data_IF_258632615442
#
_entry.id   IF_258632615442
#
_cell.length_a   1.000
_cell.length_b   1.000
_cell.length_c   1.000
_cell.angle_alpha   90.00
_cell.angle_beta   90.00
_cell.angle_gamma   90.00
#
_symmetry.space_group_name_H-M   'P 1'
#
loop_
_entity.id
_entity.type
_entity.pdbx_description
1 polymer ?
#
# COMPACT_ATOMS: atom_id res chain seq x y z
N UNK A 1 -10.03 14.62 6.22
CA UNK A 1 -9.10 13.19 6.68
C UNK A 1 -9.26 12.29 6.10
N UNK A 2 -8.06 11.48 5.00
CA UNK A 2 -8.53 10.32 4.83
C UNK A 2 -7.74 8.80 5.30
N UNK A 3 -8.11 7.68 6.33
CA UNK A 3 -7.76 7.23 6.94
C UNK A 3 -8.32 5.46 6.42
N UNK A 4 -7.15 4.55 6.26
CA UNK A 4 -8.02 3.15 6.22
C UNK A 4 -8.43 2.16 7.37
N UNK A 5 -9.08 1.55 6.75
CA UNK A 5 -9.93 0.51 7.75
C UNK A 5 -10.10 -0.67 6.84
N UNK A 6 -9.02 -1.32 6.49
CA UNK A 6 -9.29 -2.13 5.79
C UNK A 6 -8.73 -2.25 4.29
N UNK A 7 -9.35 -2.95 3.40
CA UNK A 7 -8.62 -3.54 1.80
C UNK A 7 -9.23 -2.11 1.34
N UNK A 8 -8.73 -1.69 0.37
CA UNK A 8 -9.60 -0.65 -0.72
C UNK A 8 -10.59 -1.33 -2.07
N UNK A 9 -11.58 -1.26 -1.77
CA UNK A 9 -12.78 -1.26 -2.92
C UNK A 9 -12.87 -0.62 -3.70
N UNK A 10 -13.25 -0.64 -4.66
CA UNK A 10 -13.92 0.34 -5.80
C UNK A 10 -14.51 1.44 -5.19
N UNK A 11 -15.59 1.18 -4.79
CA UNK A 11 -16.50 2.61 -3.89
C UNK A 11 -15.61 2.84 -2.48
N UNK A 12 -14.75 2.07 -2.08
CA UNK A 12 -13.27 3.23 -1.54
C UNK A 12 -12.77 4.12 -2.25
N UNK A 13 -12.08 3.79 -2.96
CA UNK A 13 -11.70 4.29 -4.22
C UNK A 13 -12.36 5.61 -4.75
N UNK A 14 -13.41 5.52 -5.39
CA UNK A 14 -14.48 6.49 -5.61
C UNK A 14 -14.50 7.21 -4.83
N UNK A 15 -15.19 7.15 -3.15
CA UNK A 15 -15.21 7.74 -1.88
C UNK A 15 -13.80 8.66 -1.59
N UNK A 16 -12.87 8.34 -1.96
CA UNK A 16 -11.60 8.44 -1.50
C UNK A 16 -11.60 9.66 -2.65
N UNK A 17 -11.40 9.52 -4.12
CA UNK A 17 -11.26 10.44 -4.93
C UNK A 17 -12.57 11.69 -5.00
N UNK A 18 -13.27 11.28 -4.67
CA UNK A 18 -14.68 12.57 -4.27
C UNK A 18 -13.98 13.36 -3.21
N UNK A 19 -13.53 12.74 -2.12
CA UNK A 19 -13.39 13.61 -1.22
C UNK A 19 -12.31 14.56 -1.23
N UNK A 20 -11.28 13.84 -1.95
CA UNK A 20 -10.25 14.69 -2.32
C UNK A 20 -10.14 16.11 -3.14
N UNK A 21 -11.32 15.87 -4.31
CA UNK A 21 -11.82 16.76 -4.85
C UNK A 21 -12.35 18.31 -4.31
N UNK A 22 -13.41 17.44 -3.43
CA UNK A 22 -13.78 18.45 -2.51
C UNK A 22 -12.98 19.33 -1.29
N UNK A 23 -12.16 18.62 -1.21
CA UNK A 23 -10.89 19.19 0.09
C UNK A 23 -10.39 20.20 -0.97
N UNK A 24 -9.79 19.67 -2.36
CA UNK A 24 -8.84 20.83 -3.26
C UNK A 24 -9.40 21.72 -3.39
N UNK A 25 -11.47 21.60 -4.04
CA UNK A 25 -12.09 23.12 -4.50
C UNK A 25 -12.13 23.85 -3.33
N UNK A 26 -12.19 23.68 -1.72
CA UNK A 26 -12.82 24.58 -0.45
C UNK A 26 -11.30 24.71 -0.30
N UNK A 27 -9.83 24.35 -0.75
CA UNK A 27 -8.39 24.33 0.18
C UNK A 27 -8.49 24.32 1.75
N UNK A 28 -8.95 23.01 2.01
CA UNK A 28 -8.84 22.22 2.78
C UNK A 28 -7.57 21.41 2.39
N UNK A 29 -6.64 21.51 3.91
CA UNK A 29 -5.68 20.12 3.91
C UNK A 29 -5.99 18.93 4.13
N UNK A 30 -5.29 18.21 3.55
CA UNK A 30 -5.54 16.46 3.38
C UNK A 30 -4.61 16.01 4.57
N UNK A 31 -4.75 15.13 5.48
CA UNK A 31 -4.32 14.10 6.25
C UNK A 31 -4.63 12.91 5.73
N UNK A 32 -3.62 11.87 5.78
CA UNK A 32 -3.67 10.81 4.90
C UNK A 32 -2.76 9.76 6.16
N UNK A 33 -3.92 9.02 6.68
CA UNK A 33 -3.57 8.16 8.03
C UNK A 33 -3.49 6.74 7.06
N UNK A 34 -2.20 6.05 6.89
CA UNK A 34 -2.37 4.76 5.92
C UNK A 34 -1.84 3.60 6.69
N UNK A 35 -2.65 2.87 6.78
CA UNK A 35 -3.13 1.14 7.41
C UNK A 35 -3.77 0.27 5.87
N UNK A 36 -2.86 0.45 5.14
CA UNK A 36 -3.28 -0.60 4.00
C UNK A 36 -2.64 -1.46 3.14
N UNK A 37 -2.99 -3.00 3.39
CA UNK A 37 -2.78 -4.39 2.45
C UNK A 37 -2.75 -3.80 0.99
N UNK A 38 -3.66 -3.28 0.46
CA UNK A 38 -3.62 -3.20 -0.90
C UNK A 38 -5.00 -3.38 -1.44
N UNK A 39 -5.32 -3.23 -2.70
CA UNK A 39 -6.39 -3.07 -3.30
C UNK A 39 -7.33 -4.85 -3.00
N UNK A 40 -8.74 -4.72 -3.26
CA UNK A 40 -9.17 -5.75 -3.44
C UNK A 40 -8.99 -6.65 -4.23
N UNK A 41 -8.48 -8.00 -4.58
CA UNK A 41 -8.30 -9.20 -5.09
C UNK A 41 -9.24 -10.18 -5.64
N UNK A 42 -9.39 -10.30 -6.98
CA UNK A 42 -10.54 -11.28 -7.51
C UNK A 42 -11.34 -10.81 -9.13
N UNK A 43 -12.02 -12.14 -9.56
CA UNK A 43 -12.43 -11.74 -10.71
C UNK A 43 -13.74 -10.31 -11.01
N UNK A 44 -14.76 -10.67 -9.93
CA UNK A 44 -15.16 -9.79 -9.32
C UNK A 44 -14.72 -8.35 -9.12
N UNK A 45 -13.90 -7.95 -8.44
CA UNK A 45 -13.06 -6.68 -8.53
C UNK A 45 -12.68 -6.20 -9.87
N UNK A 46 -12.30 -7.07 -10.45
CA UNK A 46 -11.36 -6.67 -11.81
C UNK A 46 -12.18 -6.35 -12.98
N UNK A 47 -13.48 -7.30 -12.82
CA UNK A 47 -14.55 -6.64 -13.61
C UNK A 47 -15.36 -5.76 -13.74
N UNK A 48 -15.61 -5.20 -12.09
CA UNK A 48 -15.95 -4.60 -11.63
C UNK A 48 -15.28 -2.92 -11.73
N UNK A 49 -14.31 -2.77 -12.22
CA UNK A 49 -13.11 -1.50 -12.80
C UNK A 49 -12.19 -1.03 -11.10
N UNK A 50 -11.91 -2.18 -10.46
CA UNK A 50 -10.76 -1.62 -9.21
C UNK A 50 -9.53 -0.91 -9.78
N UNK A 51 -9.25 -1.41 -11.00
CA UNK A 51 -8.10 -0.60 -11.39
C UNK A 51 -8.48 0.90 -12.31
N UNK A 52 -9.87 0.95 -12.40
CA UNK A 52 -10.13 2.27 -12.85
C UNK A 52 -10.37 2.82 -11.84
N UNK A 53 -10.56 2.30 -10.99
CA UNK A 53 -11.18 3.10 -9.57
C UNK A 53 -10.57 3.44 -8.99
N UNK A 54 -9.59 2.52 -8.43
CA UNK A 54 -7.94 3.25 -7.90
C UNK A 54 -6.99 4.18 -8.65
N UNK A 55 -7.70 4.20 -10.07
CA UNK A 55 -6.97 5.05 -11.21
C UNK A 55 -7.15 6.55 -10.74
N UNK A 56 -8.90 6.73 -10.12
CA UNK A 56 -9.12 8.11 -10.19
C UNK A 56 -8.68 8.44 -9.07
N UNK A 57 -8.79 7.51 -7.83
CA UNK A 57 -7.86 8.05 -5.95
C UNK A 57 -6.86 8.21 -6.85
N UNK A 58 -6.08 7.87 -7.30
CA UNK A 58 -4.44 8.01 -7.33
C UNK A 58 -4.28 9.46 -8.19
N UNK A 59 -5.37 9.74 -9.10
CA UNK A 59 -5.25 11.20 -9.97
C UNK A 59 -5.55 12.12 -9.12
N UNK A 60 -6.41 11.80 -8.18
CA UNK A 60 -7.24 13.06 -7.42
C UNK A 60 -6.09 13.22 -6.48
N UNK A 61 -5.58 12.81 -5.64
CA UNK A 61 -4.30 12.78 -4.80
C UNK A 61 -3.29 13.33 -5.65
N UNK A 62 -2.76 12.86 -6.68
CA UNK A 62 -1.47 13.74 -7.54
C UNK A 62 -1.90 14.85 -7.87
N UNK A 63 -2.70 15.08 -8.80
CA UNK A 63 -3.37 16.62 -8.60
C UNK A 63 -3.76 17.42 -7.55
N UNK A 64 -4.14 17.24 -6.44
CA UNK A 64 -4.22 18.01 -5.56
C UNK A 64 -3.34 18.75 -5.38
N UNK A 65 -3.76 20.12 -5.19
CA UNK A 65 -3.20 21.42 -5.15
C UNK A 65 -3.26 21.94 -3.93
N UNK A 66 -3.92 21.33 -2.86
CA UNK A 66 -3.71 21.74 -1.05
C UNK A 66 -2.43 20.96 -0.48
N UNK A 67 -2.21 21.34 0.54
CA UNK A 67 -1.47 20.47 1.23
C UNK A 67 -1.40 19.53 1.87
N UNK A 68 -0.45 18.51 1.65
CA UNK A 68 -0.74 17.30 1.73
C UNK A 68 -0.08 16.62 3.35
N UNK A 69 -0.23 16.16 4.28
CA UNK A 69 0.34 15.48 5.36
C UNK A 69 0.07 14.04 4.90
N UNK A 70 0.54 13.20 5.39
CA UNK A 70 0.81 11.77 5.48
C UNK A 70 1.72 11.08 6.39
N UNK A 71 0.72 10.06 7.41
CA UNK A 71 1.35 9.36 8.44
C UNK A 71 0.84 7.79 8.60
N UNK A 72 1.96 6.91 8.46
CA UNK A 72 1.90 5.80 7.87
C UNK A 72 1.78 5.41 9.35
N UNK A 73 0.55 5.02 10.20
CA UNK A 73 -0.08 4.33 11.47
C UNK A 73 0.06 2.60 11.64
N UNK A 74 0.39 1.78 10.13
CA UNK A 74 0.44 0.38 10.15
C UNK A 74 1.62 -0.06 8.85
N UNK A 75 0.29 -0.87 8.09
CA UNK A 75 0.88 -1.40 6.51
C UNK A 75 0.84 -0.22 5.46
N UNK A 76 1.91 -0.03 4.90
CA UNK A 76 1.84 0.92 3.63
C UNK A 76 2.47 -0.37 2.55
N UNK A 77 1.25 -1.11 1.65
CA UNK A 77 2.26 -1.91 0.84
C UNK A 77 1.51 -1.63 -0.63
N UNK A 78 2.51 -1.54 -1.89
CA UNK A 78 2.11 -1.77 -3.07
C UNK A 78 0.64 -0.66 -3.26
N UNK A 79 -0.15 -0.74 -4.45
CA UNK A 79 -0.90 0.30 -4.63
C UNK A 79 -1.21 0.89 -4.15
N UNK A 80 -2.19 0.26 -2.74
CA UNK A 80 -2.29 1.40 -1.62
C UNK A 80 -1.62 2.32 -1.33
N UNK A 81 0.01 2.23 -0.91
CA UNK A 81 0.67 3.29 -0.97
C UNK A 81 0.02 4.69 -1.41
N UNK A 82 0.15 4.41 -3.08
CA UNK A 82 0.01 5.25 -4.05
C UNK A 82 -1.05 6.13 -4.14
N UNK A 83 -2.48 4.86 -3.64
CA UNK A 83 -3.76 6.14 -3.50
C UNK A 83 -4.01 6.67 -2.21
N UNK A 84 -3.01 6.59 -1.26
CA UNK A 84 -2.92 6.94 -0.34
C UNK A 84 -1.43 8.31 0.38
N UNK A 85 -1.67 8.25 -0.99
CA UNK A 85 0.17 9.96 -0.69
C UNK A 85 1.23 9.36 -0.30
N UNK A 86 1.50 8.21 -0.96
CA UNK A 86 3.02 8.09 -0.10
C UNK A 86 4.10 8.33 -1.05
N UNK A 87 5.29 8.62 -0.85
CA UNK A 87 6.59 9.90 -1.00
C UNK A 87 6.70 10.27 -2.55
N UNK A 88 5.72 9.03 -3.33
CA UNK A 88 6.49 9.87 -5.19
C UNK A 88 4.90 10.65 -5.14
N UNK A 89 4.38 11.05 -4.46
CA UNK A 89 3.26 12.31 -4.39
C UNK A 89 3.26 12.93 -3.26
N UNK A 90 4.54 13.74 -2.92
CA UNK A 90 5.29 15.22 -2.80
C UNK A 90 4.18 15.26 -1.39
N UNK A 91 3.61 14.46 -0.29
CA UNK A 91 3.21 14.94 0.70
C UNK A 91 4.06 16.55 1.33
N UNK A 92 4.12 17.48 2.07
CA UNK A 92 4.69 18.17 2.45
C UNK A 92 5.76 17.73 3.64
N UNK A 93 4.79 16.32 4.56
CA UNK A 93 5.40 15.83 5.40
C UNK A 93 5.10 14.36 5.35
N UNK A 94 6.09 13.39 5.15
CA UNK A 94 5.89 12.10 5.81
C UNK A 94 6.24 11.67 6.82
N UNK A 95 5.10 10.84 7.57
CA UNK A 95 5.95 10.37 8.95
C UNK A 95 5.55 9.05 9.10
N UNK A 96 6.44 8.00 9.33
CA UNK A 96 6.19 6.92 9.76
C UNK A 96 5.98 6.62 11.19
N UNK A 97 5.51 5.15 11.87
CA UNK A 97 4.96 5.57 13.15
C UNK A 97 6.45 4.03 13.52
N UNK A 98 6.58 3.85 14.85
CA UNK A 98 7.61 3.17 14.91
C UNK A 98 7.44 1.23 14.81
N UNK A 99 5.93 1.23 14.96
CA UNK A 99 4.97 0.10 14.43
C UNK A 99 5.03 -0.45 12.98
N UNK A 100 5.04 1.06 11.99
CA UNK A 100 4.71 0.53 11.12
C UNK A 100 5.61 -0.06 9.71
N UNK A 101 4.89 -0.92 9.12
CA UNK A 101 5.87 -1.07 7.66
C UNK A 101 5.50 -1.07 6.33
N UNK A 102 6.50 -0.52 5.42
CA UNK A 102 6.39 -0.16 4.05
C UNK A 102 7.38 -1.53 3.31
N UNK A 103 6.43 -1.73 1.87
CA UNK A 103 7.41 -2.98 1.23
C UNK A 103 6.49 -2.59 -0.04
N UNK A 104 6.80 -3.32 -0.99
CA UNK A 104 5.77 -3.59 -2.40
C UNK A 104 4.75 -4.72 -1.94
N UNK A 105 5.03 -5.23 -1.12
CA UNK A 105 3.99 -6.08 -0.49
C UNK A 105 4.47 -7.13 0.49
N UNK A 106 3.37 -7.56 1.41
CA UNK A 106 3.03 -8.34 2.88
C UNK A 106 4.04 -9.54 2.66
N UNK A 107 5.40 -9.01 3.48
CA UNK A 107 6.57 -10.56 3.34
C UNK A 107 5.96 -11.99 3.05
N UNK A 108 5.19 -12.49 4.27
CA UNK A 108 4.16 -13.71 3.82
C UNK A 108 3.50 -13.63 2.06
N UNK A 109 3.04 -12.76 1.68
CA UNK A 109 2.24 -12.52 0.62
C UNK A 109 3.42 -12.86 -0.60
N UNK A 110 4.52 -11.93 -0.34
CA UNK A 110 6.06 -12.33 -1.36
C UNK A 110 6.49 -13.76 -1.57
N UNK A 111 6.43 -14.25 0.21
CA UNK A 111 7.10 -15.68 -0.11
C UNK A 111 6.33 -16.80 -0.61
N UNK A 112 4.81 -16.44 -0.57
CA UNK A 112 4.44 -17.80 -1.01
C UNK A 112 3.76 -17.51 -2.46
N UNK A 113 3.91 -16.47 -2.96
CA UNK A 113 3.93 -16.11 -4.58
C UNK A 113 6.05 -16.54 -5.20
N UNK A 114 6.25 -16.38 -4.90
CA UNK A 114 7.68 -16.34 -4.87
C UNK A 114 7.78 -17.78 -4.40
N UNK A 115 7.70 -18.78 -3.74
CA UNK A 115 7.83 -20.10 -3.54
C UNK A 115 7.09 -20.66 -4.69
N UNK A 116 5.44 -20.30 -4.97
CA UNK A 116 4.74 -20.89 -5.94
C UNK A 116 5.50 -21.24 -7.27
N UNK A 117 6.07 -19.69 -7.68
CA UNK A 117 7.05 -19.58 -9.02
C UNK A 117 7.74 -20.44 -8.64
N UNK A 118 8.96 -20.84 -7.88
CA UNK A 118 10.19 -20.88 -7.45
C UNK A 118 10.14 -22.66 -7.69
N UNK A 119 9.09 -23.34 -7.24
CA UNK A 119 8.50 -24.89 -7.30
C UNK A 119 8.42 -25.03 -8.72
N UNK A 120 8.09 -24.22 -9.67
CA UNK A 120 7.40 -24.62 -10.57
C UNK A 120 8.74 -25.81 -11.74
N UNK A 121 7.92 -27.16 -11.57
CA UNK A 121 8.95 -27.94 -12.27
C UNK A 121 10.20 -28.65 -11.10
N UNK A 122 10.02 -28.79 -10.08
CA UNK A 122 10.65 -29.40 -9.28
C UNK A 122 9.74 -29.59 -7.78
N UNK A 123 10.16 -30.55 -7.32
CA UNK A 123 9.17 -30.88 -6.03
C UNK A 123 10.45 -30.63 -4.70
N UNK A 124 9.71 -30.05 -4.07
CA UNK A 124 10.36 -29.73 -2.70
C UNK A 124 9.70 -30.39 -1.51
N UNK A 125 10.75 -30.27 -0.62
CA UNK A 125 9.73 -31.35 0.71
C UNK A 125 9.26 -30.12 1.14
N UNK A 126 8.55 -30.27 1.94
CA UNK A 126 7.82 -28.94 3.36
C UNK A 126 9.04 -28.23 3.65
N UNK A 127 10.05 -28.84 4.44
CA UNK A 127 11.17 -28.21 4.88
C UNK A 127 11.76 -27.44 4.02
N UNK A 128 11.89 -27.86 3.15
CA UNK A 128 13.05 -26.94 1.71
C UNK A 128 11.85 -25.22 1.58
N UNK A 129 10.20 -25.69 1.27
CA UNK A 129 9.57 -24.38 1.15
C UNK A 129 9.37 -23.81 2.21
N UNK A 130 9.43 -24.54 3.49
CA UNK A 130 9.59 -23.38 4.24
C UNK A 130 11.07 -22.70 5.34
N UNK A 131 11.89 -23.26 4.81
CA UNK A 131 12.87 -22.48 4.85
C UNK A 131 13.44 -21.25 4.01
N UNK A 132 13.26 -21.44 2.68
CA UNK A 132 12.22 -20.44 1.45
C UNK A 132 12.11 -19.55 2.00
N UNK A 133 10.64 -19.36 2.25
CA UNK A 133 9.50 -18.55 2.82
C UNK A 133 10.32 -17.85 3.87
N UNK A 134 10.75 -18.55 4.82
CA UNK A 134 11.26 -17.73 6.14
C UNK A 134 12.22 -16.76 5.83
N UNK A 135 12.86 -16.93 4.76
CA UNK A 135 14.25 -16.14 4.09
C UNK A 135 13.42 -14.69 3.79
N UNK A 136 12.60 -15.43 3.06
CA UNK A 136 11.87 -14.21 2.57
C UNK A 136 11.21 -13.00 3.24
N UNK A 137 10.32 -13.72 4.43
CA UNK A 137 10.02 -13.15 5.22
C UNK A 137 10.81 -12.19 5.88
N UNK A 138 11.72 -12.53 6.63
CA UNK A 138 12.88 -11.84 7.07
C UNK A 138 13.30 -10.39 6.67
N UNK A 139 13.87 -11.27 5.11
CA UNK A 139 14.31 -9.97 4.26
C UNK A 139 13.38 -8.48 4.45
N UNK A 140 11.95 -8.99 3.85
CA UNK A 140 10.80 -7.72 4.28
C UNK A 140 10.39 -7.47 5.26
N UNK A 141 10.48 -7.80 6.62
CA UNK A 141 10.85 -7.65 7.68
C UNK A 141 11.75 -6.58 7.92
N UNK A 142 12.67 -6.99 7.33
CA UNK A 142 14.27 -6.07 7.74
C UNK A 142 14.14 -4.90 7.04
N UNK A 143 13.69 -4.95 5.66
CA UNK A 143 13.68 -3.85 4.92
C UNK A 143 12.63 -3.17 4.45
N UNK A 144 11.15 -3.41 5.62
CA UNK A 144 10.08 -2.62 5.49
C UNK A 144 10.15 -2.34 6.88
N UNK A 145 11.56 -2.30 8.07
CA UNK A 145 10.91 -1.78 8.96
C UNK A 145 11.10 -0.46 9.28
N UNK A 146 10.20 0.44 10.03
CA UNK A 146 10.24 2.34 10.22
C UNK A 146 11.61 2.64 10.02
N UNK A 147 12.74 1.64 10.85
CA UNK A 147 13.98 2.21 10.72
C UNK A 147 14.91 2.08 9.53
N UNK A 148 14.83 1.30 8.75
CA UNK A 148 15.10 0.86 7.50
C UNK A 148 14.54 1.92 6.70
N UNK A 149 13.38 2.47 6.68
CA UNK A 149 12.79 3.29 5.68
C UNK A 149 13.20 4.74 6.17
N UNK A 150 13.05 4.91 7.40
CA UNK A 150 13.78 6.52 7.89
C UNK A 150 15.52 6.60 7.35
N UNK A 151 15.95 5.49 7.59
CA UNK A 151 17.62 5.71 7.42
C UNK A 151 17.81 5.91 6.13
N UNK A 152 16.50 5.91 5.11
CA UNK A 152 17.12 6.37 3.03
C UNK A 152 16.65 7.43 2.73
N UNK A 153 16.11 8.53 3.86
CA UNK A 153 15.25 9.48 3.45
C UNK A 153 16.06 11.00 3.71
#
# INVERSE_FOLDING_TARGET
>A
IVGNNGVLFSESAMKGAHFVQLCTQRKVPIIFLQNITGFMVGRQAEMGGIAKHGAKLVTAVACASVPKITVIIGGSYGAGNYGMCGRAYSPRFLYVWPNAKISVMGGAQAAGVLSEVASRGKKWSPKEKMDFENTIIEQFNKEGSSYFSSARY
#
